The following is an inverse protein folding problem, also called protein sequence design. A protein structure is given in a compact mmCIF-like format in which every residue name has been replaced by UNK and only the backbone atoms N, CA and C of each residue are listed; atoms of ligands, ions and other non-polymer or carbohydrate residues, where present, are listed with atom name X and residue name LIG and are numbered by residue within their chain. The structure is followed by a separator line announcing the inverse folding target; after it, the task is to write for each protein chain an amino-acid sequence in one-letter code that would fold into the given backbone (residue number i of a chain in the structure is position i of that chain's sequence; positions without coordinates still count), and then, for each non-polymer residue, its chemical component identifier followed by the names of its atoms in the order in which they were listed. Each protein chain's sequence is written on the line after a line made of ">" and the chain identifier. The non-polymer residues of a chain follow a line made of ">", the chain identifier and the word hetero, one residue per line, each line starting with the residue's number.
data_IF_899751005486
#
_entry.id   IF_899751005486
#
_cell.length_a   1.000
_cell.length_b   1.000
_cell.length_c   1.000
_cell.angle_alpha   90.00
_cell.angle_beta   90.00
_cell.angle_gamma   90.00
#
_symmetry.space_group_name_H-M   'P 1'
#
loop_
_entity.id
_entity.type
_entity.pdbx_description
1 polymer ?
#
# COMPACT_ATOMS: atom_id res chain seq x y z
N UNK A 1 46.20 50.16 -33.74
CA UNK A 1 45.07 49.29 -34.90
C UNK A 1 45.36 47.89 -34.55
N UNK A 2 44.29 47.37 -34.43
CA UNK A 2 43.30 46.19 -34.72
C UNK A 2 44.46 44.78 -34.74
N UNK A 3 44.28 44.32 -33.72
CA UNK A 3 44.47 42.45 -34.05
C UNK A 3 43.08 42.05 -33.42
N UNK A 4 42.78 40.91 -34.62
CA UNK A 4 41.64 40.39 -34.67
C UNK A 4 42.10 39.45 -33.75
N UNK A 5 40.93 38.21 -32.65
CA UNK A 5 40.41 36.84 -32.50
C UNK A 5 41.23 36.18 -32.26
N UNK A 6 40.90 35.18 -30.86
CA UNK A 6 39.33 34.40 -30.81
C UNK A 6 39.52 33.94 -29.57
N UNK A 7 38.10 33.60 -29.09
CA UNK A 7 37.94 32.67 -28.15
C UNK A 7 38.10 31.15 -27.80
N UNK A 8 38.55 31.47 -26.50
CA UNK A 8 38.27 30.07 -25.84
C UNK A 8 38.35 30.09 -24.28
N UNK A 9 37.29 29.87 -23.63
CA UNK A 9 36.46 29.65 -22.67
C UNK A 9 35.72 28.62 -22.24
N UNK A 10 35.80 27.25 -22.41
CA UNK A 10 35.39 26.30 -22.08
C UNK A 10 34.08 26.33 -21.54
N UNK A 11 32.23 25.84 -22.07
CA UNK A 11 31.72 26.19 -21.48
C UNK A 11 31.38 24.27 -21.33
N UNK A 12 31.73 23.57 -19.86
CA UNK A 12 30.81 22.59 -19.71
C UNK A 12 29.44 22.85 -19.90
N UNK A 13 29.34 22.08 -21.40
CA UNK A 13 28.14 21.26 -21.56
C UNK A 13 28.11 19.74 -20.59
N UNK A 14 27.47 20.05 -19.17
CA UNK A 14 26.44 19.01 -18.86
C UNK A 14 25.46 18.34 -19.59
N UNK A 15 26.22 17.22 -20.22
CA UNK A 15 25.11 15.97 -21.24
C UNK A 15 24.25 15.57 -19.57
N UNK A 16 23.18 16.55 -19.52
CA UNK A 16 22.06 16.30 -19.13
C UNK A 16 21.77 14.75 -20.18
N UNK A 17 21.78 13.95 -19.92
CA UNK A 17 21.15 12.39 -21.00
C UNK A 17 19.76 12.46 -20.48
N UNK A 18 18.99 13.36 -20.87
CA UNK A 18 17.57 13.45 -21.23
C UNK A 18 17.50 11.21 -21.91
N UNK A 19 16.94 10.50 -20.87
CA UNK A 19 16.28 9.36 -21.43
C UNK A 19 15.14 9.60 -21.59
N UNK A 20 14.83 9.60 -23.38
CA UNK A 20 13.37 9.72 -23.90
C UNK A 20 12.57 8.36 -23.34
N UNK A 21 11.11 9.36 -22.93
CA UNK A 21 9.92 8.83 -22.57
C UNK A 21 9.73 8.04 -23.86
N UNK A 22 8.94 7.03 -24.22
CA UNK A 22 8.54 6.32 -25.18
C UNK A 22 9.77 5.93 -26.61
N UNK A 23 9.75 5.01 -26.24
CA UNK A 23 9.77 3.63 -27.23
C UNK A 23 8.98 2.61 -26.28
N UNK A 24 8.12 1.56 -27.84
CA UNK A 24 7.16 0.40 -27.51
C UNK A 24 8.44 -0.77 -27.71
N UNK A 25 8.61 -1.32 -26.64
CA UNK A 25 9.19 -2.50 -26.97
C UNK A 25 7.85 -3.91 -26.52
N UNK A 26 7.21 -4.08 -26.88
CA UNK A 26 6.56 -5.40 -26.74
C UNK A 26 7.64 -6.44 -27.31
N UNK A 27 7.45 -7.34 -26.45
CA UNK A 27 8.21 -8.86 -26.45
C UNK A 27 9.40 -8.61 -25.33
N UNK A 28 10.09 -8.81 -24.36
CA UNK A 28 10.35 -9.71 -23.55
C UNK A 28 9.61 -11.48 -23.95
N UNK A 29 10.94 -11.96 -25.16
CA UNK A 29 10.23 -13.42 -25.51
C UNK A 29 10.51 -14.39 -23.99
N UNK A 30 9.75 -15.23 -24.31
CA UNK A 30 9.90 -16.41 -23.30
C UNK A 30 11.23 -16.99 -23.06
N UNK A 31 12.39 -16.85 -23.53
CA UNK A 31 13.79 -16.80 -24.05
C UNK A 31 14.49 -16.11 -22.13
N UNK A 32 13.93 -14.77 -22.82
CA UNK A 32 14.04 -13.62 -21.48
C UNK A 32 13.70 -14.14 -19.82
N UNK A 33 12.52 -14.72 -19.90
CA UNK A 33 12.13 -15.35 -18.30
C UNK A 33 12.45 -16.63 -18.24
N UNK A 34 12.99 -17.25 -19.42
CA UNK A 34 13.56 -18.43 -19.32
C UNK A 34 15.17 -18.36 -18.70
N UNK A 35 15.92 -17.70 -19.57
CA UNK A 35 17.58 -16.79 -19.05
C UNK A 35 17.46 -16.27 -17.72
N UNK A 36 16.11 -15.71 -17.16
CA UNK A 36 16.16 -15.22 -15.75
C UNK A 36 16.19 -16.45 -14.82
N UNK A 37 14.97 -17.71 -14.92
CA UNK A 37 14.79 -18.84 -14.17
C UNK A 37 16.26 -19.54 -14.14
N UNK A 38 17.18 -19.67 -15.57
CA UNK A 38 18.10 -20.37 -15.46
C UNK A 38 19.65 -19.86 -14.61
N UNK A 39 19.43 -18.86 -14.44
CA UNK A 39 20.48 -18.08 -13.85
C UNK A 39 20.11 -17.82 -12.16
N UNK A 40 18.97 -17.40 -11.86
CA UNK A 40 18.38 -16.99 -10.71
C UNK A 40 17.95 -17.97 -9.70
N UNK A 41 16.96 -19.30 -10.43
CA UNK A 41 15.94 -20.45 -10.26
C UNK A 41 14.54 -19.08 -9.78
N UNK A 42 14.03 -19.89 -9.36
CA UNK A 42 12.01 -19.23 -8.99
C UNK A 42 12.35 -19.39 -7.48
N UNK A 43 11.89 -18.48 -6.75
CA UNK A 43 11.81 -18.56 -5.27
C UNK A 43 10.77 -19.48 -4.72
N UNK A 44 10.77 -20.17 -3.77
CA UNK A 44 9.86 -21.34 -3.05
C UNK A 44 8.83 -19.61 -2.55
N UNK A 45 7.65 -20.73 -2.86
CA UNK A 45 6.51 -20.12 -2.67
C UNK A 45 5.92 -20.72 -1.32
N UNK A 46 6.16 -20.25 -0.40
CA UNK A 46 5.64 -20.83 1.19
C UNK A 46 4.37 -20.98 1.13
N UNK A 47 3.56 -21.55 1.79
CA UNK A 47 1.72 -20.96 2.37
C UNK A 47 2.04 -20.01 3.15
N UNK A 48 0.77 -19.60 2.96
CA UNK A 48 0.90 -18.30 4.14
C UNK A 48 0.49 -18.80 5.15
N UNK A 49 1.30 -18.37 6.35
CA UNK A 49 1.17 -18.35 7.78
C UNK A 49 -0.34 -18.61 8.49
N UNK A 50 -0.42 -19.64 9.14
CA UNK A 50 -1.72 -19.40 9.65
C UNK A 50 -1.58 -18.95 10.93
N UNK A 51 -3.29 -18.70 11.69
CA UNK A 51 -3.65 -17.73 12.71
C UNK A 51 -2.76 -17.99 13.94
N UNK A 52 -2.21 -17.03 14.35
CA UNK A 52 -1.38 -16.52 15.83
C UNK A 52 -2.37 -18.05 16.93
N UNK A 53 -1.44 -18.88 17.70
CA UNK A 53 -2.37 -19.01 18.74
C UNK A 53 -3.14 -18.79 19.51
N UNK A 54 -3.97 -19.46 20.06
CA UNK A 54 -5.29 -18.36 20.87
C UNK A 54 -4.77 -18.08 21.59
N UNK A 55 -3.48 -18.72 22.30
CA UNK A 55 -2.79 -18.33 23.83
C UNK A 55 -1.37 -17.90 23.56
N UNK A 56 -1.48 -16.83 22.47
CA UNK A 56 -0.60 -15.65 21.57
C UNK A 56 -0.83 -14.88 20.82
N UNK A 57 -2.47 -14.99 20.64
CA UNK A 57 -3.52 -13.83 19.70
C UNK A 57 -3.99 -12.60 20.75
N UNK A 58 -3.74 -12.50 22.15
CA UNK A 58 -4.25 -11.69 22.86
C UNK A 58 -3.28 -10.24 22.98
N UNK A 59 -3.59 -9.69 23.98
CA UNK A 59 -2.64 -8.33 24.33
C UNK A 59 -1.17 -8.71 24.80
N UNK A 60 -0.80 -7.82 24.18
CA UNK A 60 1.10 -8.12 24.25
C UNK A 60 1.43 -6.86 24.16
N UNK A 61 2.59 -6.65 24.85
CA UNK A 61 3.62 -5.45 24.59
C UNK A 61 4.34 -5.81 23.68
N UNK A 62 4.11 -4.75 22.39
CA UNK A 62 4.95 -5.17 21.07
C UNK A 62 6.12 -4.37 20.93
N UNK A 63 6.32 -2.93 21.77
CA UNK A 63 7.78 -2.37 21.86
C UNK A 63 8.15 -2.70 22.83
N UNK A 64 9.04 -3.60 22.67
CA UNK A 64 9.63 -4.96 23.75
C UNK A 64 11.37 -5.04 23.30
N UNK A 65 12.11 -4.89 24.36
CA UNK A 65 13.35 -5.51 23.82
C UNK A 65 13.67 -6.27 22.94
N UNK A 66 13.41 -7.21 22.50
CA UNK A 66 13.03 -8.05 21.32
C UNK A 66 13.07 -6.91 19.95
N UNK A 67 12.10 -6.16 20.06
CA UNK A 67 11.62 -5.49 19.09
C UNK A 67 11.85 -4.05 19.08
N UNK A 68 13.41 -3.82 19.40
CA UNK A 68 13.32 -2.00 19.88
C UNK A 68 13.38 -0.84 18.46
N UNK A 69 12.81 -0.12 18.55
CA UNK A 69 12.92 1.22 17.61
C UNK A 69 14.27 1.07 16.84
N UNK A 70 14.42 1.42 15.73
CA UNK A 70 15.91 1.82 15.07
C UNK A 70 15.07 2.50 13.91
N UNK A 71 16.20 3.66 13.81
CA UNK A 71 15.31 4.53 12.78
C UNK A 71 15.86 3.89 11.47
N UNK A 72 15.11 4.00 10.05
CA UNK A 72 15.72 3.66 8.89
C UNK A 72 17.06 4.44 8.28
N UNK A 73 17.80 3.14 8.50
CA UNK A 73 19.42 3.78 7.64
C UNK A 73 18.90 4.34 5.72
N UNK A 74 20.31 5.04 5.50
CA UNK A 74 20.16 5.08 4.06
C UNK A 74 19.71 4.29 3.10
N UNK A 75 20.14 2.96 3.01
CA UNK A 75 19.31 2.03 2.35
C UNK A 75 17.96 1.45 3.13
N UNK A 76 17.80 1.79 3.81
CA UNK A 76 16.44 1.03 4.61
C UNK A 76 14.95 1.52 3.67
N UNK A 77 14.17 1.49 3.25
CA UNK A 77 12.60 1.45 2.18
C UNK A 77 12.11 1.74 3.66
N UNK A 78 11.31 2.34 2.91
CA UNK A 78 9.85 3.07 3.49
C UNK A 78 9.28 3.77 2.96
N UNK A 79 7.96 3.67 3.13
CA UNK A 79 6.63 3.63 1.77
C UNK A 79 5.88 4.35 2.43
N UNK A 80 3.87 4.49 1.79
CA UNK A 80 3.12 5.11 2.30
C UNK A 80 2.45 4.50 3.38
N UNK A 81 2.79 3.24 3.72
CA UNK A 81 2.08 2.60 4.60
C UNK A 81 2.65 3.01 6.19
N UNK A 82 2.34 3.42 7.03
CA UNK A 82 2.58 3.75 8.29
C UNK A 82 2.88 2.53 9.26
N UNK A 83 1.82 1.78 9.06
CA UNK A 83 2.01 0.55 9.79
C UNK A 83 3.32 -0.25 9.33
N UNK A 84 3.33 -0.81 7.76
CA UNK A 84 4.46 -1.47 7.63
C UNK A 84 6.29 -1.13 7.65
N UNK A 85 5.97 0.35 7.61
CA UNK A 85 6.94 1.32 8.12
C UNK A 85 7.68 0.90 9.90
N UNK A 86 6.81 1.01 10.52
CA UNK A 86 6.63 1.35 11.49
C UNK A 86 7.29 -0.36 12.57
N UNK A 87 6.52 -1.89 11.55
CA UNK A 87 6.91 -2.49 12.01
C UNK A 87 8.44 -3.18 11.18
N UNK A 88 9.11 -2.62 9.87
CA UNK A 88 10.36 -2.60 9.49
C UNK A 88 11.23 -1.74 11.03
N UNK A 89 10.78 -0.84 11.35
CA UNK A 89 11.77 0.20 11.78
C UNK A 89 11.55 -0.67 13.67
N UNK A 90 10.61 -1.41 13.99
CA UNK A 90 10.99 -2.61 15.16
C UNK A 90 11.03 -3.62 14.37
N UNK A 91 11.54 -3.83 13.29
CA UNK A 91 12.13 -5.40 13.76
C UNK A 91 11.22 -6.44 13.09
N UNK A 92 9.71 -6.27 13.52
CA UNK A 92 8.82 -7.48 12.98
C UNK A 92 8.82 -7.70 11.49
N UNK A 93 9.10 -7.18 10.72
CA UNK A 93 9.81 -6.97 9.53
C UNK A 93 11.46 -7.09 8.99
N UNK A 94 11.92 -7.35 7.93
CA UNK A 94 13.19 -6.74 7.22
C UNK A 94 13.22 -5.61 7.70
N UNK A 95 14.35 -5.16 8.48
CA UNK A 95 14.68 -3.48 8.56
C UNK A 95 14.60 -3.11 7.17
N UNK A 96 15.29 -3.54 5.80
CA UNK A 96 15.56 -2.95 4.85
C UNK A 96 14.23 -2.56 4.00
N UNK A 97 13.34 -3.03 4.60
CA UNK A 97 11.95 -2.67 3.68
C UNK A 97 11.42 -3.88 2.76
N UNK A 98 12.20 -4.81 2.39
CA UNK A 98 11.82 -5.89 1.36
C UNK A 98 11.86 -7.18 1.99
N UNK A 99 10.42 -7.67 1.91
CA UNK A 99 9.84 -8.38 2.39
C UNK A 99 9.13 -9.59 1.77
N UNK A 100 9.25 -11.05 2.18
CA UNK A 100 8.13 -11.99 1.71
C UNK A 100 6.53 -12.07 1.94
N UNK A 101 5.38 -12.21 1.27
CA UNK A 101 4.31 -12.39 2.02
C UNK A 101 3.88 -12.60 3.17
N UNK A 102 4.98 -14.09 3.48
CA UNK A 102 4.65 -14.99 5.00
C UNK A 102 4.71 -13.85 5.39
N UNK A 103 6.35 -13.43 5.53
CA UNK A 103 7.08 -12.52 6.99
C UNK A 103 5.81 -11.06 6.85
N UNK A 104 5.31 -10.43 5.79
CA UNK A 104 4.28 -9.39 5.81
C UNK A 104 3.17 -9.77 6.57
N UNK A 105 2.65 -10.94 6.08
CA UNK A 105 1.72 -11.87 7.23
C UNK A 105 2.05 -11.80 8.48
N UNK A 106 2.81 -12.46 8.81
CA UNK A 106 3.35 -13.11 10.55
C UNK A 106 3.85 -11.46 11.32
N UNK A 107 4.71 -10.31 10.33
CA UNK A 107 4.74 -9.30 11.22
C UNK A 107 3.25 -8.65 11.31
N UNK A 108 2.06 -8.36 10.35
CA UNK A 108 1.17 -7.67 10.89
C UNK A 108 0.10 -8.21 11.92
N UNK A 109 0.49 -9.61 11.74
CA UNK A 109 -0.43 -9.93 13.27
C UNK A 109 0.44 -10.36 14.60
N UNK A 110 1.69 -10.41 14.42
CA UNK A 110 2.30 -10.49 15.90
C UNK A 110 2.78 -8.83 16.23
N UNK A 111 2.83 -7.94 15.77
CA UNK A 111 2.81 -6.52 15.47
C UNK A 111 1.69 -5.57 16.11
N UNK A 112 0.54 -6.05 15.62
CA UNK A 112 -0.49 -5.19 15.43
C UNK A 112 -2.05 -5.87 15.66
N UNK A 113 -2.18 -7.46 15.93
CA UNK A 113 -2.79 -7.79 15.79
C UNK A 113 -3.53 -8.36 15.04
N UNK A 114 -3.56 -7.80 13.59
CA UNK A 114 -4.38 -8.25 12.01
C UNK A 114 -5.01 -9.45 12.32
N UNK A 115 -5.94 -9.60 11.83
CA UNK A 115 -6.83 -11.01 11.69
C UNK A 115 -6.12 -11.83 10.57
N UNK A 116 -5.86 -13.20 10.60
CA UNK A 116 -5.15 -13.85 9.95
C UNK A 116 -5.78 -13.76 8.13
N UNK A 117 -6.86 -13.99 8.39
CA UNK A 117 -7.82 -13.52 6.50
C UNK A 117 -7.87 -12.54 6.37
N UNK A 118 -7.73 -11.55 7.40
CA UNK A 118 -7.60 -9.82 6.80
C UNK A 118 -6.44 -9.31 6.27
N UNK A 119 -5.27 -9.92 7.22
CA UNK A 119 -4.03 -9.91 6.85
C UNK A 119 -3.46 -10.95 5.93
N UNK A 120 -3.71 -11.82 5.41
CA UNK A 120 -3.86 -12.46 3.93
C UNK A 120 -4.15 -11.42 2.92
N UNK A 121 -5.38 -11.06 2.98
CA UNK A 121 -6.19 -10.85 1.68
C UNK A 121 -5.38 -9.12 1.64
N UNK A 122 -5.14 -8.38 2.86
CA UNK A 122 -4.37 -6.68 2.38
C UNK A 122 -2.80 -6.90 1.53
N UNK A 123 -1.86 -8.63 2.29
CA UNK A 123 -0.79 -8.76 1.84
C UNK A 123 -0.77 -9.65 0.21
N UNK A 124 -1.14 -10.04 0.23
CA UNK A 124 -1.53 -11.18 -1.24
C UNK A 124 -2.45 -9.75 -2.26
N UNK A 125 -2.97 -9.23 -1.54
CA UNK A 125 -3.61 -8.36 -2.36
C UNK A 125 -2.09 -7.40 -2.82
N UNK A 126 -1.51 -6.16 -2.50
CA UNK A 126 -0.32 -5.87 -2.39
C UNK A 126 0.41 -6.02 -3.38
N UNK A 127 0.81 -7.75 -2.77
CA UNK A 127 1.69 -8.67 -3.47
C UNK A 127 1.89 -8.70 -5.29
N UNK A 128 0.32 -9.36 -5.33
CA UNK A 128 0.03 -9.55 -6.61
C UNK A 128 0.24 -7.65 -7.92
N UNK A 129 0.06 -6.94 -6.75
CA UNK A 129 0.02 -5.40 -7.40
C UNK A 129 1.42 -5.19 -8.07
N UNK A 130 2.46 -5.48 -6.80
CA UNK A 130 3.15 -4.28 -6.66
C UNK A 130 4.68 -5.16 -6.65
N UNK A 131 4.36 -6.40 -6.11
CA UNK A 131 5.92 -7.50 -5.69
C UNK A 131 6.47 -8.00 -7.26
N UNK A 132 7.23 -8.99 -6.51
CA UNK A 132 7.62 -9.46 -7.56
C UNK A 132 7.26 -11.30 -7.24
N UNK A 133 6.51 -11.58 -8.13
CA UNK A 133 6.31 -13.24 -8.34
C UNK A 133 7.38 -14.56 -8.49
N UNK A 134 8.67 -13.33 -9.13
CA UNK A 134 9.69 -14.73 -9.27
C UNK A 134 10.19 -15.01 -8.20
N UNK A 135 10.63 -13.90 -7.27
CA UNK A 135 11.67 -13.77 -5.96
C UNK A 135 10.72 -13.83 -5.20
N UNK A 136 9.57 -13.83 -5.12
CA UNK A 136 8.62 -13.93 -3.69
C UNK A 136 8.91 -12.65 -2.82
N UNK A 137 9.23 -12.06 -3.21
CA UNK A 137 9.79 -10.37 -2.30
C UNK A 137 8.93 -9.04 -3.22
N UNK A 138 8.43 -7.79 -2.45
CA UNK A 138 7.59 -7.00 -2.10
C UNK A 138 8.76 -5.46 -1.34
N UNK A 139 8.71 -4.75 -1.78
CA UNK A 139 9.20 -3.47 -1.24
C UNK A 139 7.60 -2.84 -0.34
N UNK A 140 8.15 -2.51 0.51
CA UNK A 140 7.28 -1.33 1.50
C UNK A 140 7.09 -0.49 0.88
N UNK A 141 8.26 0.26 0.13
CA UNK A 141 7.89 1.36 0.07
C UNK A 141 8.17 1.37 -1.83
N UNK A 142 9.26 2.16 -2.43
CA UNK A 142 9.53 2.34 -3.80
C UNK A 142 10.25 1.47 -4.28
N UNK A 143 10.73 1.58 -6.16
CA UNK A 143 11.00 0.23 -6.03
C UNK A 143 12.03 -0.05 -5.87
N UNK A 144 13.02 -0.90 -5.85
CA UNK A 144 14.52 -1.37 -5.75
C UNK A 144 14.71 -2.77 -5.65
N UNK A 145 16.61 -2.88 -6.45
CA UNK A 145 16.67 -4.07 -6.61
C UNK A 145 16.80 -5.49 -5.22
N UNK A 146 16.41 -5.02 -4.23
CA UNK A 146 16.45 -5.68 -3.19
C UNK A 146 15.19 -7.10 -3.56
N UNK A 147 14.52 -6.42 -4.41
CA UNK A 147 13.13 -7.23 -5.08
C UNK A 147 13.66 -8.36 -6.13
N UNK A 148 14.68 -8.51 -6.71
CA UNK A 148 15.64 -8.77 -7.83
C UNK A 148 15.14 -8.50 -8.57
N UNK A 149 15.61 -9.04 -10.09
CA UNK A 149 15.44 -8.61 -11.56
C UNK A 149 13.80 -8.51 -12.03
N UNK A 150 13.25 -7.70 -12.64
CA UNK A 150 11.94 -7.34 -12.84
C UNK A 150 11.42 -8.94 -13.91
N UNK A 151 10.48 -9.14 -13.45
CA UNK A 151 9.74 -9.63 -14.43
C UNK A 151 9.42 -9.23 -16.14
N UNK A 152 8.91 -9.36 -17.41
CA UNK A 152 8.53 -8.49 -18.68
C UNK A 152 7.30 -7.60 -18.21
N UNK A 153 8.05 -6.72 -18.72
CA UNK A 153 6.71 -5.13 -18.73
C UNK A 153 5.73 -6.50 -19.70
N UNK A 154 4.70 -5.38 -19.21
CA UNK A 154 4.28 -4.80 -18.68
C UNK A 154 4.36 -4.24 -17.05
N UNK A 155 4.95 -4.87 -16.25
CA UNK A 155 4.69 -5.44 -15.13
C UNK A 155 5.73 -4.73 -14.31
N UNK A 156 5.38 -3.88 -13.57
CA UNK A 156 5.80 -2.33 -12.80
C UNK A 156 7.34 -3.14 -11.74
N UNK A 157 6.47 -3.77 -10.99
CA UNK A 157 7.17 -4.30 -9.48
C UNK A 157 7.75 -3.17 -8.88
N UNK A 158 6.34 -2.12 -8.86
CA UNK A 158 7.25 -0.74 -8.05
C UNK A 158 7.41 -0.98 -6.77
N UNK A 159 6.85 -1.91 -5.71
CA UNK A 159 6.78 -1.76 -4.42
C UNK A 159 5.87 -0.62 -4.14
N UNK A 160 4.95 -0.70 -2.74
CA UNK A 160 4.15 -0.22 -2.00
C UNK A 160 3.71 1.25 -3.01
N UNK A 161 4.66 1.90 -3.13
CA UNK A 161 4.74 3.24 -3.44
C UNK A 161 4.07 3.88 -4.88
N UNK A 162 4.09 2.20 -5.29
CA UNK A 162 3.68 2.47 -7.23
C UNK A 162 2.38 2.84 -7.16
N UNK A 163 2.17 4.20 -7.62
CA UNK A 163 1.13 4.77 -7.51
C UNK A 163 -0.23 4.15 -9.32
N UNK A 164 -1.14 4.28 -8.48
CA UNK A 164 -2.17 3.82 -9.77
C UNK A 164 -2.50 1.78 -9.70
N UNK A 165 -1.91 1.63 -8.53
CA UNK A 165 -1.90 0.08 -8.20
C UNK A 165 -2.50 -0.07 -7.07
N UNK A 166 -1.89 0.10 -5.96
CA UNK A 166 -2.50 0.05 -4.56
C UNK A 166 -2.27 1.04 -4.12
N UNK A 167 -1.39 2.17 -3.91
CA UNK A 167 -1.13 3.45 -4.09
C UNK A 167 -2.02 4.52 -4.81
N UNK A 168 -2.54 5.42 -4.07
CA UNK A 168 -3.04 6.23 -4.97
C UNK A 168 -3.71 7.40 -4.24
N UNK A 169 -4.51 8.55 -4.87
CA UNK A 169 -4.59 9.72 -4.86
C UNK A 169 -5.50 9.67 -3.42
N UNK A 170 -5.49 11.23 -2.52
CA UNK A 170 -6.64 11.56 -1.51
C UNK A 170 -5.61 10.50 -0.45
N UNK A 171 -4.48 10.07 -0.09
CA UNK A 171 -4.41 9.72 1.34
C UNK A 171 -4.02 10.84 2.70
N UNK A 172 -4.24 9.93 3.87
CA UNK A 172 -4.38 10.94 4.42
C UNK A 172 -3.54 12.23 5.25
N UNK A 173 -2.25 11.42 5.27
CA UNK A 173 -0.74 12.22 5.54
C UNK A 173 0.26 12.09 4.37
N UNK A 174 0.16 11.89 3.10
CA UNK A 174 0.75 11.50 1.96
C UNK A 174 0.11 12.34 0.90
N UNK A 175 0.87 13.40 -0.02
CA UNK A 175 0.37 13.95 -1.51
C UNK A 175 0.17 12.99 -2.22
N UNK A 176 -0.29 13.76 -2.98
CA UNK A 176 -0.82 12.99 -4.61
C UNK A 176 -0.22 12.58 -5.55
N UNK A 177 0.73 11.43 -6.13
CA UNK A 177 1.82 11.58 -6.83
C UNK A 177 1.58 12.64 -7.85
N UNK A 178 0.69 13.02 -8.27
CA UNK A 178 0.97 14.47 -9.86
C UNK A 178 1.52 15.52 -9.05
N UNK A 179 1.29 15.63 -7.47
CA UNK A 179 2.49 16.97 -6.89
C UNK A 179 3.68 16.32 -6.56
N UNK A 180 4.11 15.67 -6.01
CA UNK A 180 5.51 15.47 -5.17
C UNK A 180 5.37 13.65 -5.22
N UNK A 181 6.21 13.35 -4.17
CA UNK A 181 6.24 11.78 -3.95
C UNK A 181 5.30 11.67 -2.86
N UNK A 182 4.64 10.35 -3.30
CA UNK A 182 3.44 10.21 -2.89
C UNK A 182 3.40 9.22 -1.42
N UNK A 183 4.81 8.84 -1.14
CA UNK A 183 5.35 8.35 0.18
C UNK A 183 5.79 8.95 1.48
N UNK A 184 6.14 9.95 1.00
CA UNK A 184 6.80 11.01 1.99
C UNK A 184 5.52 11.44 3.13
N UNK A 185 6.00 11.58 4.25
CA UNK A 185 5.03 11.72 5.46
C UNK A 185 4.50 13.29 5.01
N UNK A 186 3.89 14.34 5.20
CA UNK A 186 3.82 15.23 4.64
C UNK A 186 2.83 16.31 5.75
N UNK A 187 3.78 17.30 6.53
CA UNK A 187 3.24 18.26 7.65
C UNK A 187 2.34 18.72 7.81
N UNK A 188 2.35 19.46 6.28
CA UNK A 188 0.31 20.12 6.17
C UNK A 188 -0.38 19.59 6.13
N UNK A 189 -0.63 18.42 5.43
CA UNK A 189 -1.55 17.11 5.57
C UNK A 189 -1.74 16.70 7.29
N UNK A 190 -0.73 16.41 8.07
CA UNK A 190 -0.91 16.21 9.02
C UNK A 190 -1.50 17.29 10.02
N UNK A 191 -1.01 18.31 9.49
CA UNK A 191 -1.65 19.73 10.70
C UNK A 191 -3.11 20.18 10.32
N UNK A 192 -3.69 19.41 8.88
CA UNK A 192 -5.23 19.49 8.44
C UNK A 192 -5.88 18.04 9.43
N UNK A 193 -5.28 16.83 9.18
CA UNK A 193 -5.03 15.69 10.08
C UNK A 193 -5.67 16.28 11.53
N UNK A 194 -4.70 16.87 12.33
CA UNK A 194 -4.69 17.52 13.68
C UNK A 194 -6.53 18.20 13.78
N UNK A 195 -6.24 19.37 12.93
CA UNK A 195 -7.45 20.38 12.96
C UNK A 195 -8.71 19.67 12.47
N UNK A 196 -8.79 18.62 12.12
CA UNK A 196 -10.24 17.98 11.78
C UNK A 196 -10.53 16.83 13.14
N UNK A 197 -9.47 16.23 13.39
CA UNK A 197 -9.04 15.45 15.23
C UNK A 197 -9.63 16.33 15.83
N UNK A 198 -9.08 17.43 16.14
CA UNK A 198 -9.51 18.52 17.22
C UNK A 198 -11.23 19.07 17.28
N UNK A 199 -11.41 18.97 15.48
CA UNK A 199 -13.21 19.68 15.36
C UNK A 199 -13.94 18.98 15.47
N UNK A 200 -13.91 17.42 15.18
CA UNK A 200 -14.51 16.91 14.68
C UNK A 200 -14.77 15.50 16.01
N UNK A 201 -13.63 15.01 16.14
CA UNK A 201 -13.46 14.11 17.09
C UNK A 201 -13.27 14.50 18.87
N UNK A 202 -13.95 13.07 19.80
CA UNK A 202 -13.97 13.32 20.90
C UNK A 202 -13.15 13.37 21.60
N UNK A 203 -12.65 15.11 22.69
CA UNK A 203 -11.51 15.32 23.22
C UNK A 203 -10.43 15.67 22.20
N UNK A 204 -10.27 16.08 21.21
CA UNK A 204 -9.06 16.20 19.72
C UNK A 204 -8.65 14.83 19.64
N UNK A 205 -9.51 13.82 19.94
CA UNK A 205 -8.53 12.35 19.46
C UNK A 205 -9.16 12.08 17.63
N UNK A 206 -8.32 11.45 17.21
CA UNK A 206 -8.62 10.84 15.56
C UNK A 206 -9.73 9.90 16.49
N UNK A 207 -11.31 10.16 15.69
CA UNK A 207 -12.02 8.76 16.18
C UNK A 207 -12.76 8.85 14.33
N UNK A 208 -14.08 7.83 14.38
CA UNK A 208 -14.81 8.04 13.44
C UNK A 208 -15.33 8.91 13.00
N UNK A 209 -15.35 10.09 13.68
CA UNK A 209 -15.79 11.41 13.45
C UNK A 209 -15.24 12.11 12.34
N UNK A 210 -14.03 12.18 13.18
CA UNK A 210 -12.83 12.90 12.63
C UNK A 210 -12.22 12.49 11.50
N UNK A 211 -12.19 11.05 11.37
CA UNK A 211 -12.24 9.74 9.97
C UNK A 211 -13.10 10.62 9.15
N UNK A 212 -14.28 10.38 8.62
CA UNK A 212 -15.84 10.96 7.85
C UNK A 212 -15.24 11.85 7.50
N UNK A 213 -15.15 13.22 8.09
CA UNK A 213 -15.20 14.34 7.54
C UNK A 213 -13.87 14.48 6.79
N UNK A 214 -12.83 14.42 7.45
CA UNK A 214 -11.41 14.39 6.87
C UNK A 214 -11.13 13.68 5.46
N UNK A 215 -11.73 12.49 5.29
CA UNK A 215 -11.72 11.73 3.88
C UNK A 215 -12.77 12.17 2.90
N UNK A 216 -13.74 12.72 3.39
CA UNK A 216 -14.67 13.40 2.70
C UNK A 216 -13.51 15.07 2.00
N UNK A 217 -12.93 15.50 3.17
CA UNK A 217 -12.49 16.82 2.57
C UNK A 217 -10.97 16.02 1.34
N UNK A 218 -9.88 15.44 1.96
CA UNK A 218 -9.24 15.25 1.31
C UNK A 218 -9.74 14.50 0.09
N UNK A 219 -11.05 14.15 -0.17
CA UNK A 219 -11.26 13.65 -1.75
C UNK A 219 -11.96 14.95 -2.69
N UNK A 220 -12.11 15.73 -1.68
CA UNK A 220 -12.91 16.95 -2.30
C UNK A 220 -11.44 18.14 -2.55
N UNK A 221 -10.78 17.88 -2.04
CA UNK A 221 -9.50 18.81 -2.58
C UNK A 221 -8.28 18.40 -3.72
N UNK A 222 -8.54 17.51 -3.65
CA UNK A 222 -7.83 16.28 -4.77
C UNK A 222 -9.16 16.90 -6.28
N UNK A 223 -10.52 16.38 -5.96
CA UNK A 223 -10.76 16.92 -7.15
C UNK A 223 -10.87 18.14 -7.42
N UNK A 224 -10.49 19.45 -6.37
CA UNK A 224 -10.51 20.57 -6.74
C UNK A 224 -9.03 20.85 -7.84
N UNK A 225 -7.87 20.19 -6.89
CA UNK A 225 -6.82 20.15 -7.16
C UNK A 225 -5.83 19.54 -7.84
N UNK A 226 -6.37 18.33 -8.70
CA UNK A 226 -5.48 17.04 -9.08
C UNK A 226 -6.28 17.00 -10.03
N UNK A 227 -5.51 17.27 -11.38
CA UNK A 227 -6.02 17.29 -12.29
C UNK A 227 -6.31 16.03 -13.14
N UNK A 228 -5.41 14.84 -12.61
CA UNK A 228 -5.52 13.68 -12.82
C UNK A 228 -5.78 12.67 -11.36
N UNK A 229 -6.69 13.38 -11.29
CA UNK A 229 -7.05 11.88 -9.84
C UNK A 229 -7.80 11.05 -10.37
N UNK A 230 -7.19 9.60 -9.56
CA UNK A 230 -8.43 8.58 -10.16
C UNK A 230 -8.42 8.12 -8.90
N UNK A 231 -10.04 8.09 -8.39
CA UNK A 231 -10.70 7.29 -7.22
C UNK A 231 -11.80 6.41 -7.69
N UNK A 232 -11.11 5.50 -7.74
CA UNK A 232 -11.79 4.18 -8.57
C UNK A 232 -11.63 2.66 -8.18
N UNK A 233 -11.65 1.70 -7.88
CA UNK A 233 -11.12 0.50 -8.03
C UNK A 233 -9.87 0.46 -8.26
N UNK A 234 -8.99 -0.45 -7.06
CA UNK A 234 -9.11 -1.00 -6.07
C UNK A 234 -8.98 0.24 -5.35
N UNK A 235 -8.87 1.66 -5.13
CA UNK A 235 -8.40 2.37 -4.57
C UNK A 235 -9.59 3.23 -3.51
N UNK A 236 -10.98 2.87 -3.71
CA UNK A 236 -11.84 3.40 -2.73
C UNK A 236 -11.75 2.41 -1.80
N UNK A 237 -11.78 1.19 -1.67
CA UNK A 237 -11.61 0.05 -0.74
C UNK A 237 -10.54 0.26 0.17
N UNK A 238 -9.40 0.52 -0.45
CA UNK A 238 -8.42 0.74 -0.06
C UNK A 238 -8.29 2.22 0.99
N UNK A 239 -8.11 3.62 0.29
CA UNK A 239 -8.81 4.80 0.95
C UNK A 239 -9.68 4.59 1.76
N UNK A 240 -11.06 4.29 1.96
CA UNK A 240 -12.10 4.05 3.42
C UNK A 240 -11.00 3.21 4.42
N UNK A 241 -10.63 1.94 3.85
CA UNK A 241 -10.48 1.14 4.85
C UNK A 241 -9.23 1.68 6.08
N UNK A 242 -7.67 1.87 4.83
CA UNK A 242 -7.38 2.95 5.71
C UNK A 242 -7.13 3.87 6.38
N UNK A 243 -8.29 4.64 6.41
CA UNK A 243 -8.46 5.64 7.05
C UNK A 243 -9.25 5.42 8.42
N UNK A 244 -10.03 3.99 8.46
CA UNK A 244 -10.15 3.90 9.81
C UNK A 244 -9.37 2.94 10.51
N UNK A 245 -8.09 2.45 9.69
CA UNK A 245 -7.21 1.40 10.68
C UNK A 245 -6.28 2.17 12.16
N UNK A 246 -5.84 3.57 11.59
CA UNK A 246 -5.22 4.28 12.72
C UNK A 246 -6.17 4.28 14.17
N UNK A 247 -7.34 4.26 13.97
CA UNK A 247 -8.47 4.13 14.74
C UNK A 247 -8.24 2.88 15.93
N UNK A 248 -7.92 1.72 15.15
CA UNK A 248 -7.92 0.33 15.53
C UNK A 248 -6.36 0.01 16.08
N UNK A 249 -5.23 0.01 15.21
CA UNK A 249 -4.19 0.04 15.06
C UNK A 249 -2.86 0.86 15.88
N UNK A 250 -3.41 2.11 16.18
CA UNK A 250 -2.59 2.68 16.17
C UNK A 250 -3.00 3.25 18.27
N UNK A 251 -3.77 2.74 18.49
CA UNK A 251 -4.70 2.98 19.55
C UNK A 251 -3.90 1.64 20.79
N UNK A 252 -3.35 1.77 21.52
CA UNK A 252 -3.10 1.49 22.72
C UNK A 252 -4.05 0.41 23.28
N UNK A 253 -3.95 -1.20 22.90
CA UNK A 253 -4.92 -2.77 22.53
C UNK A 253 -5.65 -2.48 24.39
N UNK A 254 -4.77 -1.92 25.70
CA UNK A 254 -5.57 -1.31 26.97
C UNK A 254 -6.68 -0.70 26.79
N UNK A 255 -6.31 0.28 26.14
CA UNK A 255 -7.60 1.08 26.30
C UNK A 255 -9.34 1.06 25.06
N UNK A 256 -8.48 0.51 23.56
CA UNK A 256 -8.95 -0.60 23.07
C UNK A 256 -10.84 0.38 22.67
N UNK A 257 -10.65 1.66 22.93
CA UNK A 257 -11.51 2.70 22.93
C UNK A 257 -12.12 3.45 21.40
N UNK A 258 -10.90 3.37 20.63
CA UNK A 258 -11.59 3.73 18.94
C UNK A 258 -10.51 5.47 19.11
N UNK A 259 -10.26 6.16 19.63
CA UNK A 259 -9.95 7.33 19.90
C UNK A 259 -8.23 7.49 19.54
N UNK A 260 -7.58 7.89 18.64
CA UNK A 260 -6.04 7.95 18.79
C UNK A 260 -6.06 9.40 18.71
N UNK A 261 -4.98 9.35 19.87
CA UNK A 261 -3.94 10.75 20.17
C UNK A 261 -3.49 11.26 19.14
N UNK A 262 -3.24 12.57 19.10
CA UNK A 262 -2.24 13.03 17.29
C UNK A 262 -0.99 12.87 18.23
N UNK A 263 -0.41 12.83 19.60
CA UNK A 263 0.63 12.36 19.69
C UNK A 263 1.24 10.88 19.38
N UNK A 264 0.22 9.83 19.83
CA UNK A 264 0.20 8.43 19.44
C UNK A 264 0.21 8.86 17.32
N UNK A 265 -0.78 9.52 16.90
CA UNK A 265 -0.61 9.07 15.81
C UNK A 265 0.83 9.75 14.84
N UNK A 266 1.51 11.02 15.50
CA UNK A 266 2.74 11.69 15.12
C UNK A 266 3.49 10.64 15.09
N UNK A 267 3.37 9.60 16.41
CA UNK A 267 4.38 8.45 15.93
C UNK A 267 4.66 7.14 15.31
N UNK A 268 3.41 7.29 15.10
CA UNK A 268 3.26 6.12 13.96
C UNK A 268 3.40 6.87 12.08
N UNK A 269 2.62 8.13 11.90
CA UNK A 269 3.03 8.36 10.68
C UNK A 269 3.91 9.53 10.21
N UNK A 270 4.69 9.62 11.40
CA UNK A 270 6.30 10.35 10.74
C UNK A 270 6.92 9.75 11.65
N UNK A 271 7.57 9.52 12.87
CA UNK A 271 8.73 8.86 13.83
C UNK A 271 8.76 7.50 13.24
N UNK A 272 7.60 6.71 12.54
CA UNK A 272 7.59 5.23 12.25
C UNK A 272 7.83 4.06 12.91
N UNK A 273 7.04 4.92 14.70
CA UNK A 273 7.73 4.48 15.69
C UNK A 273 6.68 4.12 16.88
N UNK A 274 6.21 2.86 17.25
CA UNK A 274 5.23 2.41 18.41
C UNK A 274 5.53 3.35 19.60
N UNK A 275 4.43 4.21 20.00
CA UNK A 275 4.58 4.46 21.36
C UNK A 275 5.46 3.78 22.36
N UNK A 276 5.99 4.15 23.20
CA UNK A 276 6.41 3.93 24.64
C UNK A 276 5.59 2.58 25.13
N UNK A 277 5.98 1.48 25.85
CA UNK A 277 4.65 0.58 26.73
C UNK A 277 3.52 0.39 25.55
N UNK A 278 3.59 0.30 24.18
CA UNK A 278 2.79 -0.04 23.19
C UNK A 278 2.22 -1.06 23.40
N UNK A 279 1.51 -1.53 23.12
CA UNK A 279 0.21 -2.94 23.81
C UNK A 279 -0.68 -3.29 22.17
N UNK A 280 -0.21 -3.98 21.34
CA UNK A 280 -1.09 -4.73 20.46
C UNK A 280 -2.72 -4.80 20.75
N UNK A 281 -3.53 -4.95 19.99
CA UNK A 281 -5.10 -5.13 19.97
C UNK A 281 -5.12 -6.22 20.56
N UNK A 282 -6.16 -6.51 21.80
CA UNK A 282 -6.50 -7.57 22.12
C UNK A 282 -7.18 -8.65 21.59
N UNK A 283 -7.35 -8.61 20.89
CA UNK A 283 -7.91 -9.81 19.76
C UNK A 283 -7.74 -9.73 18.60
N UNK A 284 -7.26 -10.43 18.04
CA UNK A 284 -7.17 -10.60 16.50
C UNK A 284 -8.30 -9.53 15.72
N UNK A 285 -7.87 -8.42 14.77
CA UNK A 285 -8.92 -7.60 13.71
C UNK A 285 -8.97 -8.01 12.52
N UNK A 286 -10.50 -8.35 12.72
CA UNK A 286 -10.83 -9.20 10.72
C UNK A 286 -11.93 -8.60 9.93
N UNK A 287 -12.39 -8.75 9.14
CA UNK A 287 -13.42 -7.98 8.29
C UNK A 287 -14.67 -7.55 9.09
N UNK A 288 -15.17 -8.40 9.87
CA UNK A 288 -16.29 -8.25 10.45
C UNK A 288 -16.17 -7.03 11.26
N UNK A 289 -14.99 -6.44 11.96
CA UNK A 289 -14.52 -5.91 12.88
C UNK A 289 -14.65 -3.97 11.64
N UNK A 290 -13.70 -4.30 10.65
CA UNK A 290 -13.01 -3.54 9.89
C UNK A 290 -14.39 -3.02 9.04
N UNK A 291 -15.24 -3.92 8.06
CA UNK A 291 -16.43 -3.70 7.16
C UNK A 291 -17.32 -2.51 7.84
N UNK A 292 -17.92 -3.11 9.15
CA UNK A 292 -18.90 -1.87 9.57
C UNK A 292 -18.55 -0.05 9.82
N UNK A 293 -17.03 -0.22 10.31
CA UNK A 293 -16.70 1.12 10.40
C UNK A 293 -16.61 1.73 9.01
N UNK A 294 -15.91 0.59 8.57
CA UNK A 294 -15.55 1.81 6.83
C UNK A 294 -17.13 2.00 6.15
N UNK A 295 -17.91 1.38 6.49
CA UNK A 295 -19.15 1.48 6.11
C UNK A 295 -19.73 3.07 6.90
N UNK A 296 -19.70 2.95 8.35
CA UNK A 296 -20.21 4.05 8.72
C UNK A 296 -19.70 5.47 8.31
N UNK A 297 -18.39 5.62 8.35
CA UNK A 297 -17.64 6.39 7.71
C UNK A 297 -18.01 6.60 6.17
N UNK A 298 -18.03 6.02 5.36
CA UNK A 298 -18.89 6.15 4.08
C UNK A 298 -20.21 6.57 3.92
N UNK A 299 -21.35 6.55 4.96
CA UNK A 299 -22.50 6.51 4.94
C UNK A 299 -22.57 7.97 5.25
N UNK A 300 -21.79 8.89 6.24
CA UNK A 300 -21.75 9.57 6.22
C UNK A 300 -21.28 10.89 5.00
N UNK A 301 -20.80 10.55 4.08
CA UNK A 301 -20.23 11.35 3.29
C UNK A 301 -20.46 10.42 1.70
N UNK A 302 -21.08 9.44 0.91
CA UNK A 302 -21.24 8.65 0.12
C UNK A 302 -20.50 9.06 -1.26
N UNK A 303 -19.89 8.28 -1.39
CA UNK A 303 -19.29 8.90 -3.19
C UNK A 303 -19.49 7.73 -3.84
N UNK A 304 -19.43 8.38 -5.27
CA UNK A 304 -19.38 7.29 -6.37
C UNK A 304 -18.02 7.49 -7.07
N UNK A 305 -17.59 6.44 -7.49
CA UNK A 305 -15.98 6.59 -8.28
C UNK A 305 -15.87 7.21 -9.71
N UNK A 306 -14.87 7.13 -9.45
CA UNK A 306 -14.49 8.33 -10.79
C UNK A 306 -13.25 9.00 -11.24
N UNK A 307 -12.75 9.62 -12.14
CA UNK A 307 -12.02 10.52 -12.59
C UNK A 307 -11.51 11.82 -12.33
N UNK A 308 -10.82 12.41 -12.48
CA UNK A 308 -10.83 13.89 -12.81
C UNK A 308 -10.25 14.02 -14.65
N UNK A 309 -10.99 14.36 -15.52
CA UNK A 309 -10.06 15.30 -16.75
C UNK A 309 -10.17 16.58 -16.78
N UNK A 310 -8.74 16.65 -15.93
CA UNK A 310 -8.32 18.06 -15.98
C UNK A 310 -9.05 18.80 -14.46
N UNK A 311 -8.18 19.75 -14.16
CA UNK A 311 -8.53 20.58 -12.76
C UNK A 311 -9.89 20.53 -12.45
N UNK A 312 -10.75 20.32 -11.27
CA UNK A 312 -11.88 20.71 -11.07
C UNK A 312 -13.40 20.00 -12.31
N UNK A 313 -12.76 18.79 -12.83
CA UNK A 313 -13.65 18.25 -13.92
C UNK A 313 -13.63 16.79 -13.53
N UNK A 314 -14.62 16.17 -12.64
CA UNK A 314 -14.55 15.09 -12.02
C UNK A 314 -15.59 14.57 -13.28
N UNK A 315 -15.34 13.18 -13.32
CA UNK A 315 -15.85 12.35 -14.50
C UNK A 315 -16.46 11.19 -13.52
N UNK A 316 -17.69 10.86 -12.97
CA UNK A 316 -18.16 9.55 -12.79
C UNK A 316 -17.79 8.20 -13.54
N UNK A 317 -17.24 7.55 -12.81
CA UNK A 317 -17.40 5.67 -13.44
C UNK A 317 -18.17 4.96 -13.70
N UNK A 318 -19.09 5.03 -13.61
CA UNK A 318 -20.75 4.08 -13.49
C UNK A 318 -20.77 2.71 -13.19
N UNK A 319 -19.36 2.28 -14.17
CA UNK A 319 -18.82 1.04 -14.67
C UNK A 319 -18.25 0.41 -13.40
N UNK A 320 -17.49 1.29 -12.58
CA UNK A 320 -16.72 0.89 -11.58
C UNK A 320 -17.04 0.03 -10.64
N UNK A 321 -16.83 -1.32 -10.04
CA UNK A 321 -17.64 -1.21 -8.37
C UNK A 321 -17.47 -0.14 -7.45
N UNK A 322 -18.94 -0.16 -6.74
CA UNK A 322 -18.97 0.92 -5.54
C UNK A 322 -17.87 -0.08 -4.33
N UNK A 323 -17.73 0.89 -3.63
CA UNK A 323 -17.09 0.18 -2.26
C UNK A 323 -18.29 -0.56 -1.69
N UNK A 324 -19.58 -0.60 -1.63
CA UNK A 324 -20.11 -1.51 -1.54
C UNK A 324 -20.17 -2.76 -1.87
N UNK A 325 -19.43 -3.06 -3.17
CA UNK A 325 -19.22 -4.38 -4.03
C UNK A 325 -18.38 -4.99 -4.04
N UNK A 326 -17.69 -5.44 -3.02
CA UNK A 326 -16.30 -6.11 -2.49
C UNK A 326 -16.06 -6.77 -3.21
N UNK A 327 -17.46 -8.11 -3.74
CA UNK A 327 -16.78 -9.11 -5.00
C UNK A 327 -16.51 -8.21 -6.45
N UNK A 328 -17.36 -7.48 -7.07
CA UNK A 328 -17.11 -7.14 -7.89
C UNK A 328 -15.53 -6.47 -8.34
N UNK A 329 -15.06 -5.41 -6.74
CA UNK A 329 -13.67 -4.87 -6.34
C UNK A 329 -12.50 -5.93 -6.95
N UNK A 330 -12.95 -7.02 -6.12
CA UNK A 330 -11.94 -8.14 -6.07
C UNK A 330 -11.96 -8.98 -7.58
N UNK A 331 -13.18 -9.03 -8.18
CA UNK A 331 -12.95 -9.48 -9.62
C UNK A 331 -12.42 -8.66 -10.73
N UNK A 332 -12.45 -7.00 -10.56
CA UNK A 332 -11.60 -6.19 -10.89
C UNK A 332 -10.20 -6.38 -10.52
N UNK A 333 -9.47 -6.24 -9.81
CA UNK A 333 -8.45 -6.88 -9.47
C UNK A 333 -7.60 -8.08 -10.19
N UNK A 334 -8.66 -9.20 -10.02
CA UNK A 334 -7.94 -10.47 -10.56
C UNK A 334 -7.97 -9.98 -11.81
N UNK A 335 -9.13 -9.42 -12.92
CA UNK A 335 -9.53 -9.60 -13.79
C UNK A 335 -8.74 -8.45 -14.48
N UNK A 336 -8.75 -7.63 -14.38
CA UNK A 336 -8.19 -6.00 -14.83
C UNK A 336 -6.83 -5.73 -14.68
N UNK A 337 -6.55 -5.37 -13.16
CA UNK A 337 -5.52 -4.66 -12.77
C UNK A 337 -4.14 -6.28 -13.28
N UNK A 338 -4.61 -7.62 -11.94
CA UNK A 338 -3.32 -8.13 -12.62
C UNK A 338 -3.17 -8.79 -13.93
N UNK A 339 -4.03 -9.06 -14.77
CA UNK A 339 -3.79 -9.13 -16.06
C UNK A 339 -3.53 -7.98 -16.96
N UNK A 340 -3.40 -6.80 -16.81
CA UNK A 340 -3.04 -5.29 -17.26
C UNK A 340 -1.39 -5.45 -17.08
N UNK A 341 -0.74 -5.67 -15.99
CA UNK A 341 0.82 -5.81 -15.70
C UNK A 341 0.91 -7.03 -16.19
N UNK A 342 0.32 -8.42 -16.18
CA UNK A 342 0.91 -9.49 -16.51
C UNK A 342 -0.44 -10.53 -17.85
N UNK A 343 -0.32 -9.72 -19.11
CA UNK A 343 -1.42 -9.91 -20.23
C UNK A 343 -0.87 -11.67 -20.57
N UNK A 344 0.31 -12.03 -20.57
CA UNK A 344 -0.12 -13.63 -21.30
C UNK A 344 1.63 -14.67 -20.59
N UNK A 345 1.41 -14.07 -18.94
CA UNK A 345 2.55 -15.31 -18.34
C UNK A 345 2.68 -16.66 -18.80
N UNK A 346 3.22 -17.15 -18.73
CA UNK A 346 3.78 -18.43 -19.30
C UNK A 346 4.86 -19.19 -18.55
N UNK A 347 4.75 -20.44 -18.17
CA UNK A 347 6.03 -21.02 -17.30
C UNK A 347 5.94 -21.12 -15.42
N UNK A 348 6.97 -20.40 -14.65
CA UNK A 348 6.73 -20.36 -13.57
C UNK A 348 6.35 -19.05 -13.29
N UNK A 349 5.89 -18.06 -14.25
CA UNK A 349 5.76 -16.61 -13.59
C UNK A 349 4.35 -16.73 -13.58
N UNK A 350 3.57 -17.52 -14.64
CA UNK A 350 2.33 -18.00 -14.46
C UNK A 350 1.65 -18.80 -13.68
N UNK A 351 2.59 -20.10 -13.13
CA UNK A 351 2.47 -20.65 -11.69
C UNK A 351 2.63 -20.02 -10.85
N UNK A 352 3.35 -18.98 -10.47
CA UNK A 352 3.41 -17.96 -9.57
C UNK A 352 2.66 -16.94 -9.17
N UNK A 353 1.93 -16.43 -10.47
CA UNK A 353 0.66 -15.97 -10.13
C UNK A 353 -0.75 -16.69 -9.51
N UNK A 354 -0.67 -18.02 -10.53
CA UNK A 354 -1.84 -18.69 -9.83
C UNK A 354 -1.82 -19.00 -8.29
N UNK A 355 -0.69 -19.12 -7.81
CA UNK A 355 -0.37 -19.86 -6.65
C UNK A 355 -0.70 -18.49 -5.47
N UNK A 356 -0.28 -17.43 -5.70
CA UNK A 356 -0.51 -16.18 -4.81
C UNK A 356 -2.16 -16.07 -5.41
N UNK A 357 -2.71 -15.79 -6.73
CA UNK A 357 -4.33 -15.80 -6.43
C UNK A 357 -5.05 -17.14 -6.16
N UNK A 358 -4.62 -17.98 -5.97
CA UNK A 358 -5.40 -18.88 -4.95
C UNK A 358 -5.06 -18.27 -3.42
N UNK A 359 -3.75 -18.35 -2.79
CA UNK A 359 -3.69 -17.71 -1.40
C UNK A 359 -4.67 -15.91 -1.02
N UNK A 360 -4.72 -15.41 -2.27
CA UNK A 360 -5.64 -13.89 -2.26
C UNK A 360 -7.12 -14.34 -2.34
N UNK A 361 -7.24 -15.38 -3.11
CA UNK A 361 -9.07 -15.87 -3.40
C UNK A 361 -9.01 -16.55 -1.84
N UNK A 362 -8.55 -17.72 -1.05
CA UNK A 362 -8.78 -18.09 -0.21
C UNK A 362 -9.08 -17.15 1.07
N UNK A 363 -8.28 -15.80 1.09
CA UNK A 363 -8.34 -15.31 2.06
C UNK A 363 -9.98 -14.15 2.22
N UNK A 364 -10.33 -13.76 0.70
CA UNK A 364 -11.35 -13.40 0.31
C UNK A 364 -13.03 -14.30 0.50
N UNK A 365 -12.82 -15.76 0.25
CA UNK A 365 -13.54 -16.94 0.89
C UNK A 365 -13.73 -16.66 2.29
N UNK A 366 -13.07 -16.16 3.61
CA UNK A 366 -13.34 -16.36 4.16
C UNK A 366 -14.30 -15.66 5.08
N UNK A 367 -14.70 -14.63 4.49
CA UNK A 367 -15.86 -14.20 5.33
C UNK A 367 -16.58 -12.97 4.27
N UNK A 368 -16.34 -13.37 2.75
CA UNK A 368 -17.01 -13.27 1.78
C UNK A 368 -17.18 -14.06 0.51
N UNK A 369 -18.64 -14.04 0.55
CA UNK A 369 -18.79 -15.38 -1.00
C UNK A 369 -19.13 -15.18 -2.48
N UNK A 370 -17.98 -14.88 -2.22
CA UNK A 370 -17.25 -14.28 -3.43
C UNK A 370 -16.70 -15.30 -4.33
N UNK A 371 -17.27 -15.86 -5.86
CA UNK A 371 -16.79 -17.01 -6.72
C UNK A 371 -14.87 -16.30 -6.86
N UNK A 372 -14.28 -17.69 -6.81
CA UNK A 372 -12.93 -17.58 -7.46
C UNK A 372 -13.03 -17.39 -8.87
N UNK A 373 -11.96 -16.39 -9.55
CA UNK A 373 -12.02 -16.06 -10.81
C UNK A 373 -10.68 -16.82 -11.15
N UNK A 374 -10.22 -16.78 -12.78
CA UNK A 374 -8.77 -17.40 -12.95
C UNK A 374 -8.46 -16.66 -14.16
N UNK A 375 -7.52 -15.66 -14.34
CA UNK A 375 -7.61 -14.78 -14.91
C UNK A 375 -6.54 -15.51 -16.34
N UNK A 376 -5.80 -17.03 -15.68
CA UNK A 376 -4.83 -17.46 -16.13
C UNK A 376 -5.53 -19.05 -16.36
N UNK A 377 -6.35 -19.11 -16.71
CA UNK A 377 -6.99 -20.40 -16.17
C UNK A 377 -7.03 -20.89 -15.15
N UNK A 378 -7.55 -22.24 -14.47
CA UNK A 378 -7.39 -23.28 -13.80
C UNK A 378 -5.95 -24.12 -13.45
#
# INVERSE_FOLDING_TARGET
>A
MTKFAAFMILAMVRLAVTLPAYESLAGLSEREIGEFININGVARIPNPPAPLPENDNGLKLVNDPAHPFIAAGPNDIRGPCSALNTLASHGYLPRNGAARPDQLVTGVMEGLNLGNDFAKFLVYQAFLMNGNPLTNLMSIGMKTPETGPDPPKPALVGGLSQHGTFEGDTSMTRVDAFFRDQAVFNETLFQEFTEFSTKYGFNGTYDLNAVAELRHQRLLDSMANNPELVFASPRILSAYSEAVFPTIFFVDGRLNNRQLTIDAARHFFDFQMMPADFHRQPAPVNFTIIDPLVSEIFNKHPFTPGVNKGKGNFVLMLETPSLSDFCGIYEDIVLRVIPGQYPKPTGALKQALNTNLDFFYGAVSAEHDCKQVFPYGK
#
